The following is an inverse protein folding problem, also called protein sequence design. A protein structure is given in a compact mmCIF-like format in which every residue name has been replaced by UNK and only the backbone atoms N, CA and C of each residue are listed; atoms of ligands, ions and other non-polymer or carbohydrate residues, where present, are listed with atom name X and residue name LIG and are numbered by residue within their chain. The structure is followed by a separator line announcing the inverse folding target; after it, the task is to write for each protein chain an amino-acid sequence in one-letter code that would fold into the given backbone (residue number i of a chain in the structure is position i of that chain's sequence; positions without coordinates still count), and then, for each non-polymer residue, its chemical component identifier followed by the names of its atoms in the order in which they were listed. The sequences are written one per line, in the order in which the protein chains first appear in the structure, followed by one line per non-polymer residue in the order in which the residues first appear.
data_IF_432449339588
#
_entry.id   IF_432449339588
#
_cell.length_a   1.000
_cell.length_b   1.000
_cell.length_c   1.000
_cell.angle_alpha   90.00
_cell.angle_beta   90.00
_cell.angle_gamma   90.00
#
_symmetry.space_group_name_H-M   'P 1'
#
loop_
_entity.id
_entity.type
_entity.pdbx_description
1 polymer ?
#
# COMPACT_ATOMS: atom_id res chain seq x y z
N UNK A 1 -10.34 -2.21 10.26
CA UNK A 1 -10.50 -1.52 8.90
C UNK A 1 -11.96 -1.26 8.04
N UNK A 2 -12.19 -2.51 7.38
CA UNK A 2 -13.66 -2.63 6.46
C UNK A 2 -14.78 -2.37 8.43
N UNK A 3 -14.60 -2.69 9.36
CA UNK A 3 -15.69 -2.82 10.42
C UNK A 3 -15.31 -2.02 11.26
N UNK A 4 -14.15 -1.44 11.84
CA UNK A 4 -14.05 -0.01 12.60
C UNK A 4 -13.53 1.12 12.02
N UNK A 5 -13.53 0.96 10.54
CA UNK A 5 -13.50 2.75 10.54
C UNK A 5 -11.77 3.30 10.92
N UNK A 6 -10.94 1.96 11.38
CA UNK A 6 -9.32 2.21 11.58
C UNK A 6 -8.51 2.04 10.13
N UNK A 7 -7.23 2.95 10.15
CA UNK A 7 -6.18 3.53 9.72
C UNK A 7 -6.32 2.17 8.54
N UNK A 8 -6.20 2.35 7.25
CA UNK A 8 -6.04 0.80 6.41
C UNK A 8 -4.66 0.18 5.99
N UNK A 9 -4.44 -0.99 5.89
CA UNK A 9 -3.28 -1.66 6.06
C UNK A 9 -2.53 -1.08 4.39
N UNK A 10 -1.13 -0.70 4.40
CA UNK A 10 -0.48 -0.08 3.07
C UNK A 10 -0.24 -0.97 2.24
N UNK A 11 0.25 -2.36 2.73
CA UNK A 11 0.58 -3.47 1.92
C UNK A 11 0.24 -4.71 2.62
N UNK A 12 -0.07 -5.76 1.77
CA UNK A 12 -0.42 -7.08 2.01
C UNK A 12 1.31 -8.02 2.12
N UNK A 13 0.62 -9.51 1.30
CA UNK A 13 1.75 -10.54 1.06
C UNK A 13 3.00 -9.61 0.36
N UNK A 14 2.95 -8.96 -0.52
CA UNK A 14 3.61 -8.19 -1.23
C UNK A 14 5.03 -7.73 -0.41
N UNK A 15 4.52 -7.22 0.81
CA UNK A 15 5.49 -6.75 1.27
C UNK A 15 6.75 -7.60 1.69
N UNK A 16 6.79 -8.98 1.34
CA UNK A 16 7.96 -9.88 1.74
C UNK A 16 9.18 -9.39 0.63
N UNK A 17 8.72 -8.48 -0.61
CA UNK A 17 9.86 -8.07 -1.74
C UNK A 17 10.89 -7.16 -1.09
N UNK A 18 11.82 -7.23 -1.12
CA UNK A 18 12.88 -6.38 -0.77
C UNK A 18 12.78 -4.72 -1.08
N UNK A 19 12.00 -4.79 -2.52
CA UNK A 19 11.88 -3.44 -3.09
C UNK A 19 11.08 -2.54 -2.18
N UNK A 20 10.32 -3.08 -1.95
CA UNK A 20 9.08 -2.81 -0.65
C UNK A 20 9.83 -2.59 0.51
N UNK A 21 10.25 -3.52 1.43
CA UNK A 21 10.90 -3.92 3.19
C UNK A 21 12.02 -2.57 2.76
N UNK A 22 12.80 -2.08 2.01
CA UNK A 22 13.89 -1.37 2.07
C UNK A 22 13.57 -0.06 1.54
N UNK A 23 12.67 0.28 0.77
CA UNK A 23 12.01 1.30 1.05
C UNK A 23 12.15 2.27 1.99
N UNK A 24 12.14 3.64 1.79
CA UNK A 24 11.32 4.47 2.98
C UNK A 24 9.81 4.50 3.49
N UNK A 25 9.69 4.39 4.45
CA UNK A 25 7.94 3.99 5.09
C UNK A 25 6.97 4.74 4.78
N UNK A 26 7.28 6.69 4.18
CA UNK A 26 6.27 6.99 3.59
C UNK A 26 6.61 6.37 2.21
N UNK A 27 7.05 6.11 1.40
CA UNK A 27 7.20 4.99 -0.20
C UNK A 27 6.72 4.10 0.03
N UNK A 28 6.72 3.25 0.87
CA UNK A 28 6.44 2.02 0.59
C UNK A 28 4.86 2.14 0.58
N UNK A 29 3.60 2.71 0.93
CA UNK A 29 2.48 2.75 0.57
C UNK A 29 2.30 3.04 -1.38
N UNK A 30 2.88 3.90 -1.85
CA UNK A 30 2.86 4.12 -3.34
C UNK A 30 3.53 2.58 -3.95
N UNK A 31 4.56 3.05 -3.83
CA UNK A 31 5.39 1.39 -4.52
C UNK A 31 4.57 0.64 -4.48
N UNK A 32 3.88 -0.17 -2.98
CA UNK A 32 2.99 -1.52 -3.11
C UNK A 32 1.86 -1.19 -3.98
N UNK A 33 1.39 0.04 -3.87
CA UNK A 33 0.11 0.54 -4.76
C UNK A 33 0.59 -0.29 -6.91
N UNK A 34 1.28 0.59 -7.29
CA UNK A 34 1.71 0.05 -8.38
C UNK A 34 2.31 -1.24 -8.84
N UNK A 35 3.49 -2.06 -7.42
CA UNK A 35 3.32 -3.17 -7.78
C UNK A 35 2.16 -4.14 -7.95
N UNK A 36 0.94 -3.99 -6.77
CA UNK A 36 -0.35 -4.28 -7.07
C UNK A 36 -1.03 -4.43 -8.77
N UNK A 37 -0.80 -2.84 -8.91
CA UNK A 37 -1.41 -2.90 -10.11
C UNK A 37 -0.70 -3.71 -11.40
N UNK A 38 0.75 -3.86 -11.40
CA UNK A 38 1.30 -4.58 -12.18
C UNK A 38 1.64 -5.97 -12.20
N UNK A 39 1.38 -6.74 -11.42
CA UNK A 39 0.46 -7.86 -10.87
C UNK A 39 -0.78 -8.21 -11.64
N UNK A 40 -1.57 -7.89 -11.11
CA UNK A 40 -2.82 -7.81 -11.89
C UNK A 40 -2.72 -8.09 -13.43
N UNK A 41 -2.03 -7.17 -13.87
CA UNK A 41 -1.91 -6.98 -15.57
C UNK A 41 -1.13 -8.66 -15.84
N UNK A 42 0.22 -8.96 -14.97
CA UNK A 42 0.70 -10.19 -15.26
C UNK A 42 -0.10 -11.34 -15.08
N UNK A 43 -0.88 -11.31 -13.82
CA UNK A 43 -1.67 -12.40 -13.47
C UNK A 43 -2.64 -12.81 -14.89
N UNK A 44 -3.26 -11.13 -15.06
CA UNK A 44 -4.40 -11.76 -16.39
C UNK A 44 -3.79 -12.32 -17.80
N UNK A 45 -2.42 -11.72 -17.71
CA UNK A 45 -1.77 -12.18 -19.20
C UNK A 45 -1.54 -13.82 -18.81
N UNK A 46 -0.64 -14.59 -17.56
CA UNK A 46 -0.31 -15.61 -17.82
C UNK A 46 -1.52 -17.02 -17.76
N UNK A 47 -2.76 -16.32 -17.17
CA UNK A 47 -3.71 -16.84 -17.83
C UNK A 47 -4.57 -16.91 -18.66
N UNK A 48 -4.79 -15.83 -19.61
CA UNK A 48 -5.55 -16.27 -21.22
C UNK A 48 -4.38 -16.33 -21.88
N UNK A 49 -3.03 -16.59 -22.10
CA UNK A 49 -2.33 -17.26 -22.76
C UNK A 49 -1.37 -15.96 -23.62
N UNK A 50 -1.21 -15.15 -23.05
CA UNK A 50 -0.77 -13.92 -23.39
C UNK A 50 0.68 -14.17 -24.08
N UNK A 51 1.58 -13.12 -24.62
CA UNK A 51 2.71 -13.12 -24.95
C UNK A 51 4.01 -12.27 -23.38
N UNK A 52 5.18 -13.19 -23.79
CA UNK A 52 6.15 -13.10 -22.47
C UNK A 52 6.47 -11.28 -21.84
N UNK A 53 5.71 -10.98 -21.33
CA UNK A 53 5.80 -9.37 -21.37
C UNK A 53 6.90 -8.82 -19.99
N UNK A 54 7.22 -10.11 -19.58
CA UNK A 54 7.96 -9.95 -17.75
C UNK A 54 9.25 -8.99 -17.83
N UNK A 55 9.58 -8.97 -19.38
CA UNK A 55 10.56 -7.46 -19.05
C UNK A 55 10.69 -6.17 -19.16
N UNK A 56 10.01 -5.66 -19.88
CA UNK A 56 8.94 -4.45 -19.79
C UNK A 56 8.84 -4.42 -18.53
N UNK A 57 7.31 -4.83 -18.33
CA UNK A 57 6.83 -5.00 -16.84
C UNK A 57 7.64 -4.23 -15.52
N UNK A 58 8.66 -5.41 -15.71
CA UNK A 58 10.09 -5.38 -14.55
C UNK A 58 10.75 -4.01 -14.50
N UNK A 59 10.93 -3.19 -16.01
CA UNK A 59 11.70 -2.24 -16.09
C UNK A 59 10.75 -0.95 -15.61
N UNK A 60 9.67 -1.16 -15.94
CA UNK A 60 8.33 0.03 -15.75
C UNK A 60 8.51 0.02 -14.48
N UNK A 61 8.76 -1.05 -13.69
CA UNK A 61 8.13 -1.04 -11.99
C UNK A 61 9.96 -0.53 -11.34
N UNK A 62 10.50 -0.93 -11.98
CA UNK A 62 11.66 -0.26 -11.33
C UNK A 62 11.98 1.58 -12.03
N UNK A 63 11.46 1.84 -13.01
CA UNK A 63 11.30 3.25 -13.39
C UNK A 63 10.48 3.98 -12.42
N UNK A 64 9.63 3.36 -11.87
CA UNK A 64 8.07 4.20 -11.31
C UNK A 64 8.78 4.12 -9.83
N UNK A 65 9.71 2.96 -9.44
CA UNK A 65 10.44 2.98 -8.22
C UNK A 65 11.48 4.51 -7.67
N UNK A 66 12.16 4.69 -9.02
CA UNK A 66 13.33 5.79 -9.04
C UNK A 66 12.43 6.99 -9.07
N UNK A 67 11.42 7.12 -9.83
CA UNK A 67 10.38 8.15 -9.77
C UNK A 67 9.90 8.57 -8.74
N UNK A 68 9.44 7.29 -8.00
CA UNK A 68 8.77 7.55 -6.52
C UNK A 68 9.66 8.14 -5.24
N UNK A 69 11.06 7.76 -5.39
CA UNK A 69 11.85 8.22 -4.64
C UNK A 69 12.37 9.62 -4.65
N UNK A 70 13.07 9.88 -5.97
CA UNK A 70 12.88 11.37 -6.46
C UNK A 70 12.09 12.54 -5.80
N UNK A 71 10.89 11.89 -6.10
CA UNK A 71 9.75 13.12 -6.00
C UNK A 71 9.32 12.79 -4.66
N UNK A 72 9.52 11.96 -3.65
CA UNK A 72 9.61 11.98 -2.06
C UNK A 72 10.63 11.68 -1.54
N UNK A 73 11.60 12.60 -1.76
CA UNK A 73 12.56 12.45 -0.32
C UNK A 73 12.45 12.72 0.63
N UNK A 74 11.79 13.68 1.24
CA UNK A 74 11.28 13.82 2.75
C UNK A 74 10.14 13.44 3.09
N UNK A 75 10.56 12.89 4.24
CA UNK A 75 8.93 12.14 5.14
C UNK A 75 7.71 13.37 4.52
N UNK A 76 6.49 13.00 4.31
CA UNK A 76 5.58 13.98 4.66
C UNK A 76 5.13 14.33 6.07
N UNK A 77 4.84 15.87 6.25
CA UNK A 77 5.01 16.67 7.19
C UNK A 77 3.89 16.18 7.97
N UNK A 78 3.86 15.24 9.32
CA UNK A 78 2.86 15.15 10.50
C UNK A 78 2.05 16.61 10.62
N UNK A 79 0.58 16.50 9.91
CA UNK A 79 -0.11 17.01 10.17
C UNK A 79 -0.61 17.33 12.26
N UNK A 80 -0.45 18.07 12.40
CA UNK A 80 -1.11 17.86 13.44
C UNK A 80 -2.47 17.84 13.90
N UNK A 81 -3.09 16.98 13.27
CA UNK A 81 -4.34 17.03 13.55
C UNK A 81 -4.74 16.90 15.59
N UNK A 82 -5.74 17.87 15.44
CA UNK A 82 -5.93 17.34 17.62
C UNK A 82 -6.32 16.40 17.70
N UNK A 83 -5.73 15.55 18.07
CA UNK A 83 -6.48 14.20 18.67
C UNK A 83 -8.09 14.02 18.76
N UNK A 84 -8.67 13.57 18.36
CA UNK A 84 -10.25 13.25 18.61
C UNK A 84 -10.22 12.53 19.71
N UNK A 85 -10.23 13.00 20.81
CA UNK A 85 -10.42 12.28 22.17
C UNK A 85 -11.42 10.79 22.24
N UNK A 86 -12.59 10.58 21.15
CA UNK A 86 -13.18 9.45 21.65
C UNK A 86 -13.13 8.27 20.53
N UNK A 87 -12.20 7.46 20.64
CA UNK A 87 -12.16 6.27 19.95
C UNK A 87 -12.70 5.22 21.09
N UNK A 88 -12.05 5.18 21.95
CA UNK A 88 -12.37 4.28 23.44
C UNK A 88 -14.25 4.39 23.69
N UNK A 89 -14.52 5.52 23.53
CA UNK A 89 -16.29 5.19 23.87
C UNK A 89 -16.83 4.74 22.67
N UNK A 90 -16.22 4.88 21.09
CA UNK A 90 -17.13 4.19 20.16
C UNK A 90 -16.85 3.15 20.49
N UNK A 91 -15.13 2.75 21.01
CA UNK A 91 -15.17 1.16 20.79
C UNK A 91 -15.95 0.31 21.78
N UNK A 92 -16.45 1.13 23.08
CA UNK A 92 -17.04 -0.02 23.96
C UNK A 92 -18.67 0.18 23.64
N UNK A 93 -19.32 1.38 22.85
CA UNK A 93 -20.47 1.10 22.29
C UNK A 93 -20.95 0.35 21.11
N UNK A 94 -19.89 -0.39 20.56
CA UNK A 94 -19.92 -1.01 19.75
C UNK A 94 -19.64 -2.48 20.37
N UNK A 95 -18.91 -3.00 21.40
CA UNK A 95 -19.43 -4.09 22.16
C UNK A 95 -20.25 -4.11 22.59
N UNK A 96 -21.00 -3.20 23.37
CA UNK A 96 -22.13 -3.07 24.41
C UNK A 96 -23.40 -3.76 23.51
N UNK A 97 -23.39 -3.28 21.77
CA UNK A 97 -24.17 -3.62 21.29
C UNK A 97 -24.39 -5.04 20.34
N UNK A 98 -23.33 -5.46 20.54
CA UNK A 98 -23.28 -6.95 19.90
C UNK A 98 -23.30 -8.30 21.67
N UNK A 99 -23.54 -7.74 22.61
CA UNK A 99 -24.25 -8.47 23.76
C UNK A 99 -25.49 -8.25 23.83
#
# INVERSE_FOLDING_TARGET
FLKTGEKRPKHGLIFQWNQIRGSKPWNRGKISRVISGKIGISAKLDFFGGEFLADVLSSEINEKIREIEKKYPKPPLKRNEPKAKNSSSKKQAYKKKRR
#
